data_IF_718054968025
#
_entry.id   IF_718054968025
#
_cell.length_a   1.000
_cell.length_b   1.000
_cell.length_c   1.000
_cell.angle_alpha   90.00
_cell.angle_beta   90.00
_cell.angle_gamma   90.00
#
_symmetry.space_group_name_H-M   'P 1'
#
loop_
_entity.id
_entity.type
_entity.pdbx_description
1 polymer ?
#
# COMPACT_ATOMS: atom_id res chain seq x y z
N UNK A 1 6.80 21.74 -2.50
CA UNK A 1 6.50 21.07 -3.27
C UNK A 1 5.71 19.96 -2.35
N UNK A 2 4.63 18.85 -2.72
CA UNK A 2 3.67 18.41 -2.28
C UNK A 2 4.33 17.32 -0.82
N UNK A 3 5.59 17.46 -0.83
CA UNK A 3 6.22 17.04 0.64
C UNK A 3 6.65 18.55 1.19
N UNK A 4 6.12 19.05 0.98
CA UNK A 4 5.95 20.59 2.30
C UNK A 4 5.05 20.76 3.07
N UNK A 5 3.92 20.01 2.23
CA UNK A 5 2.24 20.31 2.73
C UNK A 5 2.33 20.02 4.33
N UNK A 6 1.92 21.24 5.10
CA UNK A 6 2.07 20.96 6.78
C UNK A 6 -0.12 21.17 7.45
N UNK A 7 -0.90 20.69 7.69
CA UNK A 7 -2.16 20.80 8.28
C UNK A 7 -2.47 20.04 9.56
N UNK A 8 -2.09 21.01 10.60
CA UNK A 8 -2.50 20.83 12.03
C UNK A 8 -3.75 20.01 12.24
N UNK A 9 -4.79 20.26 11.36
CA UNK A 9 -6.38 19.86 11.50
C UNK A 9 -6.12 18.59 11.08
N UNK A 10 -5.88 18.00 10.06
CA UNK A 10 -5.43 16.96 9.23
C UNK A 10 -4.86 16.02 10.15
N UNK A 11 -3.43 16.20 10.89
CA UNK A 11 -2.84 16.37 11.29
C UNK A 11 -3.04 15.41 12.91
N UNK A 12 -3.43 16.07 13.53
CA UNK A 12 -4.77 15.56 14.71
C UNK A 12 -5.59 14.54 14.08
N UNK A 13 -6.57 14.73 13.05
CA UNK A 13 -7.11 13.49 12.84
C UNK A 13 -6.97 12.61 12.32
N UNK A 14 -5.87 12.19 11.81
CA UNK A 14 -5.23 11.39 11.16
C UNK A 14 -4.55 10.55 12.35
N UNK A 15 -3.45 11.20 13.36
CA UNK A 15 -2.87 10.65 14.37
C UNK A 15 -4.17 10.21 15.53
N UNK A 16 -5.28 10.71 15.25
CA UNK A 16 -6.55 10.19 16.29
C UNK A 16 -7.24 8.98 15.90
N UNK A 17 -7.42 8.73 14.45
CA UNK A 17 -7.52 7.69 13.32
C UNK A 17 -6.73 6.30 13.92
N UNK A 18 -5.39 6.87 13.77
CA UNK A 18 -3.92 5.77 13.73
C UNK A 18 -4.06 5.04 14.86
N UNK A 19 -4.75 5.67 16.35
CA UNK A 19 -4.85 5.15 17.27
C UNK A 19 -5.54 4.14 17.57
N UNK A 20 -6.82 3.75 16.47
CA UNK A 20 -7.89 3.31 16.81
C UNK A 20 -7.62 1.56 16.24
N UNK A 21 -8.31 0.50 16.95
CA UNK A 21 -8.03 -0.57 16.08
C UNK A 21 -8.62 -0.80 15.13
N UNK A 22 -7.92 -1.27 13.88
CA UNK A 22 -8.70 -1.48 12.62
C UNK A 22 -10.08 -1.95 12.15
N UNK A 23 -10.91 -2.35 13.14
CA UNK A 23 -12.06 -2.93 13.23
C UNK A 23 -13.53 -1.58 13.56
N UNK A 24 -12.74 -0.43 14.44
CA UNK A 24 -13.35 0.53 14.76
C UNK A 24 -14.37 1.20 13.96
N UNK A 25 -15.28 1.43 14.43
CA UNK A 25 -16.49 1.62 13.82
C UNK A 25 -16.22 3.94 13.57
N UNK A 26 -15.41 4.15 14.38
CA UNK A 26 -15.49 5.94 14.16
C UNK A 26 -14.36 5.67 12.84
N UNK A 27 -13.53 4.90 12.66
CA UNK A 27 -12.74 5.31 11.18
C UNK A 27 -13.07 6.08 9.88
N UNK A 28 -13.92 5.19 9.24
CA UNK A 28 -14.81 6.04 7.83
C UNK A 28 -15.31 7.38 7.90
N UNK A 29 -15.62 7.87 9.47
CA UNK A 29 -15.61 9.35 10.08
C UNK A 29 -14.63 9.88 9.71
N UNK A 30 -13.37 9.72 10.91
CA UNK A 30 -12.53 10.53 10.62
C UNK A 30 -11.80 10.46 9.30
N UNK A 31 -11.62 8.91 8.73
CA UNK A 31 -11.14 9.48 7.05
C UNK A 31 -11.65 10.00 6.45
N UNK A 32 -12.98 10.28 6.21
CA UNK A 32 -13.86 11.67 5.58
C UNK A 32 -13.45 12.73 5.90
N UNK A 33 -13.39 13.06 7.24
CA UNK A 33 -12.77 14.41 7.74
C UNK A 33 -11.44 14.79 7.54
N UNK A 34 -10.62 14.01 7.54
CA UNK A 34 -8.82 14.12 7.18
C UNK A 34 -9.02 14.35 5.52
N UNK A 35 -9.34 13.67 4.77
CA UNK A 35 -9.90 13.18 3.55
C UNK A 35 -10.50 14.57 2.42
N UNK A 36 -11.45 14.97 3.54
CA UNK A 36 -12.12 16.35 3.17
C UNK A 36 -10.98 17.69 3.01
N UNK A 37 -10.30 17.62 4.37
CA UNK A 37 -9.08 18.88 4.37
C UNK A 37 -7.93 18.44 3.31
N UNK A 38 -7.37 17.73 3.20
CA UNK A 38 -6.56 17.00 1.98
C UNK A 38 -7.32 17.42 0.28
N UNK A 39 -8.37 17.32 0.20
CA UNK A 39 -9.20 17.34 -0.73
C UNK A 39 -9.18 19.18 -1.19
N UNK A 40 -9.61 19.96 0.05
CA UNK A 40 -9.22 21.41 0.01
C UNK A 40 -7.98 21.75 -0.27
N UNK A 41 -6.64 21.05 0.12
CA UNK A 41 -5.78 22.03 0.08
C UNK A 41 -4.59 21.10 -1.55
N UNK A 42 -5.52 19.99 -1.94
CA UNK A 42 -5.28 19.31 -3.15
C UNK A 42 -3.33 19.11 -3.13
N UNK A 43 -2.96 18.89 -2.23
CA UNK A 43 -1.21 19.42 -1.97
C UNK A 43 -0.67 18.26 -3.19
N UNK A 44 -1.21 17.20 -4.06
CA UNK A 44 -0.54 15.86 -4.67
C UNK A 44 -2.22 15.95 -5.62
N UNK A 45 -1.87 15.95 -6.77
CA UNK A 45 -2.93 15.49 -8.02
C UNK A 45 -3.25 14.37 -8.17
N UNK A 46 -4.04 13.04 -8.11
CA UNK A 46 -4.00 11.86 -8.10
C UNK A 46 -4.59 11.98 -9.54
N UNK A 47 -3.73 11.34 -10.47
CA UNK A 47 -3.80 11.01 -11.81
C UNK A 47 -4.32 9.48 -12.35
N UNK A 48 -3.88 8.39 -12.00
CA UNK A 48 -4.49 7.18 -12.41
C UNK A 48 -4.05 6.26 -11.31
N UNK A 49 -4.50 5.11 -11.41
CA UNK A 49 -4.28 3.97 -10.39
C UNK A 49 -2.96 3.25 -11.49
N UNK A 50 -2.01 2.94 -11.33
CA UNK A 50 -0.83 2.66 -12.13
C UNK A 50 -0.88 1.08 -12.10
N UNK A 51 -1.61 0.01 -12.64
CA UNK A 51 -1.24 -1.03 -13.00
C UNK A 51 0.28 -1.53 -12.83
N UNK A 52 1.16 -2.30 -11.86
CA UNK A 52 2.51 -2.94 -11.62
C UNK A 52 2.80 -3.96 -12.08
N UNK A 53 2.99 -4.77 -13.38
CA UNK A 53 3.24 -5.56 -13.77
C UNK A 53 5.07 -6.00 -13.38
N UNK A 54 4.93 -7.19 -13.08
CA UNK A 54 5.66 -7.75 -12.61
C UNK A 54 5.74 -9.15 -13.24
N UNK A 55 7.06 -9.18 -13.99
CA UNK A 55 7.56 -10.38 -14.96
C UNK A 55 8.47 -11.50 -13.96
N UNK A 56 8.15 -12.81 -13.85
CA UNK A 56 9.22 -13.32 -13.23
C UNK A 56 9.12 -14.57 -14.27
N UNK A 57 10.80 -15.34 -14.46
CA UNK A 57 11.72 -16.48 -14.83
C UNK A 57 11.57 -17.56 -14.41
N UNK A 58 10.56 -18.17 -15.14
CA UNK A 58 10.59 -19.53 -14.56
C UNK A 58 11.93 -20.30 -15.16
N UNK A 59 12.29 -20.17 -15.90
CA UNK A 59 13.53 -21.02 -16.29
C UNK A 59 14.40 -21.72 -14.85
N UNK A 60 15.17 -21.17 -13.87
CA UNK A 60 15.59 -21.27 -12.68
C UNK A 60 14.84 -21.63 -11.69
N UNK A 61 13.59 -20.73 -11.41
CA UNK A 61 12.72 -20.98 -10.12
C UNK A 61 11.47 -20.67 -10.41
N UNK A 62 10.85 -21.57 -9.69
CA UNK A 62 9.52 -22.00 -9.75
C UNK A 62 8.74 -21.52 -8.34
N UNK A 63 7.91 -21.38 -7.88
CA UNK A 63 7.02 -20.86 -7.06
C UNK A 63 6.45 -19.69 -6.79
N UNK A 64 6.59 -19.27 -7.50
CA UNK A 64 6.35 -17.77 -7.49
C UNK A 64 4.67 -17.36 -7.19
N UNK A 65 4.58 -16.04 -6.59
CA UNK A 65 3.25 -15.65 -6.29
C UNK A 65 2.40 -15.32 -7.38
N UNK A 66 1.18 -15.86 -7.99
CA UNK A 66 0.35 -15.76 -8.76
C UNK A 66 -1.21 -15.79 -8.46
N UNK A 67 -1.99 -15.21 -9.48
CA UNK A 67 -3.41 -14.88 -9.63
C UNK A 67 -4.10 -15.97 -8.75
N UNK A 68 -3.39 -17.46 -8.97
CA UNK A 68 -4.12 -18.34 -8.23
C UNK A 68 -3.58 -19.20 -6.64
N UNK A 69 -2.29 -18.27 -6.97
CA UNK A 69 -1.62 -18.48 -5.27
C UNK A 69 -0.91 -17.12 -4.98
N UNK A 70 -2.11 -16.35 -4.46
CA UNK A 70 -1.86 -15.02 -4.19
C UNK A 70 -1.47 -14.59 -2.86
N UNK A 71 -0.06 -14.91 -2.15
CA UNK A 71 0.23 -15.05 -0.73
C UNK A 71 1.09 -13.67 -0.37
N UNK A 72 1.61 -13.10 -1.61
CA UNK A 72 2.37 -12.11 -1.67
C UNK A 72 2.96 -11.79 -3.06
N UNK A 73 3.07 -10.18 -2.99
CA UNK A 73 3.58 -9.42 -4.09
C UNK A 73 4.84 -9.96 -4.81
N UNK A 74 4.76 -10.32 -6.21
CA UNK A 74 6.35 -10.65 -6.70
C UNK A 74 7.22 -9.47 -6.92
N UNK A 75 6.79 -8.51 -6.58
CA UNK A 75 7.71 -7.31 -6.48
C UNK A 75 8.87 -7.26 -5.78
N UNK A 76 10.08 -7.55 -5.99
CA UNK A 76 11.45 -7.63 -5.80
C UNK A 76 11.45 -5.85 -4.47
N UNK A 77 11.22 -4.86 -5.18
CA UNK A 77 11.14 -3.95 -4.34
C UNK A 77 10.40 -3.89 -2.65
N UNK A 78 9.61 -4.40 -2.92
CA UNK A 78 8.29 -4.91 -1.33
C UNK A 78 9.46 -5.12 -0.32
N UNK A 79 8.33 -4.44 0.84
CA UNK A 79 9.56 -4.92 1.82
C UNK A 79 8.90 -6.09 2.75
N UNK A 80 7.94 -7.18 1.87
CA UNK A 80 7.57 -8.30 2.26
C UNK A 80 8.03 -9.33 1.06
N UNK A 81 8.83 -8.84 0.40
CA UNK A 81 9.64 -10.02 -0.67
C UNK A 81 10.35 -11.22 -0.24
N UNK A 82 10.98 -10.64 1.38
CA UNK A 82 11.35 -12.39 1.66
C UNK A 82 10.81 -13.32 1.56
N UNK A 83 9.12 -13.26 1.86
CA UNK A 83 7.78 -13.84 1.66
C UNK A 83 8.16 -15.29 0.38
N UNK A 84 8.22 -14.22 -0.33
CA UNK A 84 8.60 -14.58 -2.05
C UNK A 84 9.37 -15.86 -1.83
N UNK A 85 10.91 -15.52 -1.54
CA UNK A 85 12.17 -15.87 -1.21
C UNK A 85 12.03 -17.59 -0.56
N UNK A 86 11.10 -17.17 0.30
CA UNK A 86 11.01 -18.69 1.47
C UNK A 86 10.45 -19.61 0.88
N UNK A 87 9.66 -19.33 -0.46
CA UNK A 87 8.58 -20.13 -0.82
C UNK A 87 9.10 -20.32 -2.34
N UNK A 88 9.88 -19.83 -3.35
CA UNK A 88 10.83 -20.22 -4.25
C UNK A 88 11.73 -21.27 -3.91
N UNK A 89 11.82 -22.41 -5.36
CA UNK A 89 12.27 -23.56 -5.22
C UNK A 89 13.47 -23.91 -6.74
N UNK A 90 13.94 -24.32 -6.76
CA UNK A 90 14.92 -24.55 -7.83
C UNK A 90 14.26 -24.69 -8.85
N UNK A 91 14.20 -24.34 -10.42
CA UNK A 91 13.41 -25.06 -11.77
C UNK A 91 14.15 -26.45 -11.75
N UNK A 92 13.27 -27.41 -11.77
CA UNK A 92 14.30 -29.27 -12.19
C UNK A 92 15.40 -28.94 -13.35
#
# INVERSE_FOLDING_TARGET
SAGQWNNNQYNATVSQMGQLPPTDKRIPGLFRKAFSLWLKALPVIPLNQRPTPVVMNNAYWTGWPTAKSDFASPAAWTQYFHEVVLNLKPAS
#
